data_IF_146934984772
#
_entry.id   IF_146934984772
#
_cell.length_a   1.000
_cell.length_b   1.000
_cell.length_c   1.000
_cell.angle_alpha   90.00
_cell.angle_beta   90.00
_cell.angle_gamma   90.00
#
_symmetry.space_group_name_H-M   'P 1'
#
loop_
_entity.id
_entity.type
_entity.pdbx_description
1 polymer ?
#
# COMPACT_ATOMS: atom_id res chain seq x y z
N UNK A 1 -9.79 8.54 7.36
CA UNK A 1 -8.66 9.06 6.62
C UNK A 1 -6.91 8.49 7.35
N UNK A 2 -7.06 8.77 9.05
CA UNK A 2 -5.76 8.47 9.45
C UNK A 2 -5.47 6.74 9.39
N UNK A 3 -6.83 5.86 9.62
CA UNK A 3 -6.63 4.59 8.99
C UNK A 3 -6.09 3.81 7.97
N UNK A 4 -6.45 4.59 6.54
CA UNK A 4 -6.46 4.81 4.88
C UNK A 4 -5.11 4.75 4.81
N UNK A 5 -4.52 6.16 5.69
CA UNK A 5 -3.16 7.00 5.13
C UNK A 5 -2.23 5.46 5.83
N UNK A 6 -2.08 5.06 6.95
CA UNK A 6 -1.19 4.21 8.11
C UNK A 6 -1.10 3.20 7.17
N UNK A 7 -2.50 2.56 6.57
CA UNK A 7 -2.51 1.09 5.81
C UNK A 7 -1.72 1.49 4.43
N UNK A 8 -2.05 2.66 3.63
CA UNK A 8 -1.04 2.65 2.90
C UNK A 8 0.13 2.46 3.05
N UNK A 9 0.85 3.58 4.28
CA UNK A 9 2.49 3.65 4.78
C UNK A 9 2.56 2.21 4.95
N UNK A 10 2.00 1.29 6.06
CA UNK A 10 2.69 -0.18 6.43
C UNK A 10 2.75 -0.97 4.78
N UNK A 11 2.12 -0.73 3.87
CA UNK A 11 1.91 -1.82 3.04
C UNK A 11 3.35 -1.22 1.88
N UNK A 12 3.57 0.08 2.00
CA UNK A 12 4.62 0.81 1.63
C UNK A 12 5.63 0.14 2.07
N UNK A 13 6.19 -0.01 3.72
CA UNK A 13 6.86 -0.40 4.53
C UNK A 13 7.02 -1.89 3.49
N UNK A 14 6.24 -2.54 3.54
CA UNK A 14 6.30 -4.08 2.75
C UNK A 14 6.85 -4.21 2.57
N UNK A 15 6.32 -3.02 0.96
CA UNK A 15 6.94 -3.26 -0.76
C UNK A 15 8.23 -3.55 -0.54
N UNK A 16 9.00 -2.16 0.14
CA UNK A 16 10.40 -2.17 0.26
C UNK A 16 11.41 -3.38 0.71
N UNK A 17 10.58 -3.44 2.10
CA UNK A 17 11.54 -4.92 2.35
C UNK A 17 11.27 -5.91 1.47
N UNK A 18 9.69 -6.40 0.56
CA UNK A 18 10.09 -8.02 0.19
C UNK A 18 10.77 -7.18 -1.54
N UNK A 19 10.51 -6.52 -1.54
CA UNK A 19 11.49 -5.90 -2.93
C UNK A 19 13.23 -5.62 -2.59
N UNK A 20 13.67 -5.45 -1.25
CA UNK A 20 14.61 -5.83 -0.83
C UNK A 20 15.60 -7.24 -0.86
N UNK A 21 14.57 -7.91 -0.27
CA UNK A 21 14.57 -9.65 0.25
C UNK A 21 14.50 -10.29 -1.16
N UNK A 22 14.02 -9.91 -2.16
CA UNK A 22 13.78 -11.18 -3.91
C UNK A 22 12.71 -11.40 -3.35
N UNK A 23 11.55 -11.50 -2.71
CA UNK A 23 10.37 -11.85 -2.35
C UNK A 23 9.12 -11.05 -3.35
N UNK A 24 9.02 -11.70 -4.71
CA UNK A 24 8.66 -11.05 -5.57
C UNK A 24 7.09 -11.37 -5.65
N UNK A 25 6.51 -12.34 -4.92
CA UNK A 25 4.93 -12.64 -4.95
C UNK A 25 4.46 -11.55 -4.12
N UNK A 26 5.33 -11.34 -3.10
CA UNK A 26 4.72 -10.57 -1.68
C UNK A 26 4.80 -9.34 -2.26
N UNK A 27 6.06 -8.74 -2.68
CA UNK A 27 5.83 -7.60 -3.02
C UNK A 27 4.99 -7.12 -4.36
N UNK A 28 4.73 -7.95 -5.20
CA UNK A 28 3.19 -7.67 -5.66
C UNK A 28 2.11 -7.38 -5.21
N UNK A 29 1.80 -8.43 -3.88
CA UNK A 29 0.91 -8.65 -3.24
C UNK A 29 0.64 -6.86 -2.20
N UNK A 30 1.83 -6.63 -2.09
CA UNK A 30 2.38 -5.41 -0.95
C UNK A 30 2.01 -3.87 -2.13
N UNK A 31 2.00 -4.13 -3.50
CA UNK A 31 1.56 -3.12 -4.04
C UNK A 31 0.28 -2.72 -4.39
N UNK A 32 -0.45 -3.92 -5.23
CA UNK A 32 -1.93 -4.31 -5.26
C UNK A 32 -2.35 -3.37 -3.62
N UNK A 33 -2.22 -3.97 -2.43
CA UNK A 33 -2.62 -3.05 -1.44
C UNK A 33 -2.25 -1.60 -1.35
N UNK A 34 -1.40 -1.03 -1.72
CA UNK A 34 -1.49 0.40 -1.78
C UNK A 34 -1.83 0.91 -2.71
N UNK A 35 -2.18 -0.14 -3.89
CA UNK A 35 -3.24 0.91 -4.57
C UNK A 35 -4.75 0.96 -4.21
N UNK A 36 -5.25 -0.18 -3.96
CA UNK A 36 -6.07 0.03 -3.47
C UNK A 36 -6.13 0.88 -1.98
N UNK A 37 -5.56 1.16 -1.25
CA UNK A 37 -5.39 2.73 -0.13
C UNK A 37 -5.53 3.60 -1.08
N UNK A 38 -5.10 4.19 -1.88
CA UNK A 38 -4.66 5.38 -2.74
C UNK A 38 -5.40 5.54 -3.47
N UNK A 39 -6.88 4.39 -3.91
CA UNK A 39 -8.16 4.52 -4.34
C UNK A 39 -9.10 5.57 -3.44
N UNK A 40 -8.85 4.59 -2.42
CA UNK A 40 -9.32 4.99 -0.83
C UNK A 40 -9.33 6.80 -0.85
N UNK A 41 -7.89 7.12 -0.37
CA UNK A 41 -8.29 8.22 -0.46
C UNK A 41 -8.38 9.26 -1.88
N UNK A 42 -8.29 9.08 -2.59
CA UNK A 42 -8.97 9.74 -3.56
C UNK A 42 -10.25 10.10 -3.67
N UNK A 43 -11.29 8.52 -3.16
CA UNK A 43 -12.59 8.62 -3.28
C UNK A 43 -12.82 9.32 -1.75
N UNK A 44 -12.03 9.12 -0.71
CA UNK A 44 -13.10 10.27 0.55
C UNK A 44 -12.01 11.55 -0.08
N UNK A 45 -11.50 11.79 -0.44
CA UNK A 45 -10.53 13.59 -0.74
C UNK A 45 -11.76 14.27 -1.82
N UNK A 46 -12.59 13.50 -2.83
CA UNK A 46 -13.49 13.38 -3.49
C UNK A 46 -14.81 14.11 -3.33
N UNK A 47 -15.15 13.22 -1.90
CA UNK A 47 -16.70 13.68 -1.09
C UNK A 47 -16.42 14.49 -0.28
#
# INVERSE_FOLDING_TARGET
>A
MKNVTKQYELSSRKAKEFMKNGQISQYFEALLEMNKYKRLMVAIAAN
#
